data_IF_522311891569
#
_entry.id   IF_522311891569
#
_cell.length_a   1.000
_cell.length_b   1.000
_cell.length_c   1.000
_cell.angle_alpha   90.00
_cell.angle_beta   90.00
_cell.angle_gamma   90.00
#
_symmetry.space_group_name_H-M   'P 1'
#
loop_
_entity.id
_entity.type
_entity.pdbx_description
1 polymer ?
#
# COMPACT_ATOMS: atom_id res chain seq x y z
N UNK A 1 12.49 16.63 4.63
CA UNK A 1 11.34 15.48 4.80
C UNK A 1 10.71 16.36 5.91
N UNK A 2 9.22 16.40 5.36
CA UNK A 2 8.15 16.79 6.88
C UNK A 2 8.36 15.39 7.48
N UNK A 3 8.64 16.19 9.25
CA UNK A 3 8.56 15.01 10.11
C UNK A 3 7.31 14.74 10.49
N UNK A 4 6.14 15.47 9.61
CA UNK A 4 4.48 15.21 10.12
C UNK A 4 4.13 13.23 10.02
N UNK A 5 4.00 12.54 11.17
CA UNK A 5 3.39 11.59 11.26
C UNK A 5 2.04 11.80 10.71
N UNK A 6 1.54 11.01 9.69
CA UNK A 6 0.33 10.60 9.13
C UNK A 6 -0.14 9.58 9.65
N UNK A 7 -1.83 9.51 9.63
CA UNK A 7 -2.52 8.70 10.18
C UNK A 7 -3.52 8.48 9.31
N UNK A 8 -3.59 6.76 8.55
CA UNK A 8 -4.62 6.48 7.57
C UNK A 8 -5.20 5.27 8.02
N UNK A 9 -6.03 4.56 6.89
CA UNK A 9 -6.46 3.42 7.07
C UNK A 9 -7.02 2.48 6.17
N UNK A 10 -7.07 1.34 5.89
CA UNK A 10 -7.55 0.17 5.11
C UNK A 10 -8.43 0.25 4.78
N UNK A 11 -9.57 0.32 3.53
CA UNK A 11 -11.16 0.74 3.36
C UNK A 11 -10.99 -0.37 2.70
N UNK A 12 -11.73 -1.37 3.34
CA UNK A 12 -12.51 -2.44 2.41
C UNK A 12 -14.18 -2.41 2.10
N UNK A 13 -14.23 -1.37 1.93
CA UNK A 13 -16.08 -0.59 1.59
C UNK A 13 -15.88 -0.77 0.26
N UNK A 14 -16.83 -1.46 -0.16
CA UNK A 14 -17.48 -1.12 -1.62
C UNK A 14 -17.93 0.26 -1.90
N UNK A 15 -17.86 0.97 -3.32
CA UNK A 15 -17.86 2.39 -3.75
C UNK A 15 -19.33 2.41 -3.65
N UNK A 16 -20.79 1.48 -3.56
CA UNK A 16 -21.67 2.21 -3.45
C UNK A 16 -22.11 2.20 -1.86
N UNK A 17 -21.51 2.07 -0.61
CA UNK A 17 -21.39 1.65 0.17
C UNK A 17 -20.86 2.95 1.02
N UNK A 18 -19.53 3.36 0.72
CA UNK A 18 -19.14 4.82 1.17
C UNK A 18 -19.89 5.70 0.89
N UNK A 19 -20.30 6.49 2.09
CA UNK A 19 -20.53 7.74 1.46
C UNK A 19 -19.86 8.77 2.43
N UNK A 20 -19.37 9.66 0.65
CA UNK A 20 -18.90 10.99 1.26
C UNK A 20 -18.33 11.77 2.13
N UNK A 21 -19.76 11.62 3.01
CA UNK A 21 -20.30 12.08 4.25
C UNK A 21 -19.12 11.82 5.35
N UNK A 22 -18.38 10.38 5.21
CA UNK A 22 -17.91 9.85 6.34
C UNK A 22 -16.38 10.61 6.64
N UNK A 23 -16.12 11.36 5.69
CA UNK A 23 -14.72 12.13 5.24
C UNK A 23 -14.60 13.61 6.10
N UNK A 24 -15.38 13.60 6.87
CA UNK A 24 -16.00 14.85 7.86
C UNK A 24 -15.59 13.86 9.20
N UNK A 25 -15.91 12.88 9.25
CA UNK A 25 -15.94 12.25 10.83
C UNK A 25 -14.49 12.01 10.42
N UNK A 26 -13.86 11.18 9.58
CA UNK A 26 -12.11 10.69 9.35
C UNK A 26 -11.51 12.11 9.72
N UNK A 27 -12.04 13.15 9.42
CA UNK A 27 -10.80 14.30 9.80
C UNK A 27 -11.11 14.58 11.08
N UNK A 28 -12.51 14.42 12.06
CA UNK A 28 -12.42 14.60 13.20
C UNK A 28 -11.81 13.49 13.80
N UNK A 29 -11.14 12.72 13.44
CA UNK A 29 -10.74 11.13 14.25
C UNK A 29 -9.13 11.24 13.53
N UNK A 30 -8.57 12.65 13.20
CA UNK A 30 -7.55 13.35 13.09
C UNK A 30 -6.54 12.04 11.68
N UNK A 31 -7.41 11.37 10.98
CA UNK A 31 -6.85 10.64 9.56
C UNK A 31 -6.73 11.62 8.89
N UNK A 32 -5.06 11.95 8.56
CA UNK A 32 -5.19 12.48 6.85
C UNK A 32 -4.60 12.04 5.58
N UNK A 33 -4.15 11.00 5.51
CA UNK A 33 -4.47 9.75 4.69
C UNK A 33 -4.90 8.67 4.64
N UNK A 34 -6.00 8.60 4.35
CA UNK A 34 -7.00 7.38 4.25
C UNK A 34 -6.51 6.50 3.04
N UNK A 35 -6.84 4.98 2.56
CA UNK A 35 -7.23 4.74 1.34
C UNK A 35 -8.39 4.91 0.89
N UNK A 36 -8.83 4.70 -0.14
CA UNK A 36 -10.19 4.79 -1.06
C UNK A 36 -10.52 3.54 -1.16
N UNK A 37 -11.95 3.49 -1.36
CA UNK A 37 -12.35 1.82 -1.94
C UNK A 37 -11.85 1.54 -3.14
N UNK A 38 -11.59 0.29 -2.89
CA UNK A 38 -11.67 -0.31 -4.52
C UNK A 38 -11.78 0.14 -5.81
N UNK A 39 -11.60 0.60 -6.18
CA UNK A 39 -12.22 1.24 -8.26
C UNK A 39 -11.74 -0.10 -8.82
N UNK A 40 -12.84 -0.28 -9.62
CA UNK A 40 -12.88 -1.09 -10.88
C UNK A 40 -13.70 -0.42 -11.96
N UNK A 41 -13.17 -0.17 -13.07
CA UNK A 41 -13.54 0.63 -14.07
C UNK A 41 -15.15 -0.14 -14.66
N UNK A 42 -14.92 -1.28 -14.94
CA UNK A 42 -16.07 -2.54 -15.15
C UNK A 42 -17.53 -1.97 -14.16
N UNK A 43 -17.14 -1.93 -12.87
CA UNK A 43 -18.42 -2.36 -12.31
C UNK A 43 -18.55 -0.76 -11.42
N UNK A 44 -17.59 0.22 -11.58
CA UNK A 44 -18.12 1.20 -10.58
C UNK A 44 -18.16 2.92 -11.40
N UNK A 45 -18.66 3.56 -11.00
CA UNK A 45 -18.57 4.92 -11.70
C UNK A 45 -17.81 5.45 -11.39
N UNK A 46 -16.93 6.38 -12.06
CA UNK A 46 -15.44 7.32 -11.54
C UNK A 46 -16.13 8.25 -11.07
N UNK A 47 -17.26 8.85 -10.88
CA UNK A 47 -18.00 10.12 -10.26
C UNK A 47 -17.89 9.50 -8.30
N UNK A 48 -18.00 8.52 -8.34
CA UNK A 48 -17.77 8.13 -7.31
C UNK A 48 -16.73 8.27 -6.36
N UNK A 49 -15.44 8.12 -6.99
CA UNK A 49 -13.94 8.46 -6.94
C UNK A 49 -13.72 9.56 -6.95
N UNK A 50 -14.73 10.44 -7.92
CA UNK A 50 -13.77 12.01 -7.42
C UNK A 50 -14.62 12.80 -6.60
N UNK A 51 -16.38 12.51 -6.52
CA UNK A 51 -16.93 12.92 -4.81
C UNK A 51 -16.02 12.64 -4.15
N UNK A 52 -15.33 11.71 -3.69
CA UNK A 52 -14.45 10.98 -2.56
C UNK A 52 -13.25 11.99 -2.79
N UNK A 53 -12.66 12.38 -3.67
CA UNK A 53 -11.58 12.97 -3.63
C UNK A 53 -12.01 14.85 -3.62
N UNK A 54 -13.22 15.30 -3.99
CA UNK A 54 -13.99 16.56 -3.81
C UNK A 54 -14.09 16.57 -2.44
N UNK A 55 -14.02 15.47 -1.40
CA UNK A 55 -14.84 15.68 -0.22
C UNK A 55 -13.16 15.63 0.67
N UNK A 56 -12.30 14.62 0.07
CA UNK A 56 -11.16 14.48 0.80
C UNK A 56 -10.61 16.07 0.65
N UNK A 57 -10.18 16.83 -0.38
CA UNK A 57 -9.79 17.66 -0.67
C UNK A 57 -10.44 19.36 -0.01
N UNK A 58 -11.68 19.32 -0.32
CA UNK A 58 -12.27 20.10 0.90
C UNK A 58 -11.91 19.95 2.26
N UNK A 59 -12.12 19.03 3.27
CA UNK A 59 -11.39 18.95 4.51
C UNK A 59 -9.71 18.82 4.41
N UNK A 60 -9.00 18.92 3.71
CA UNK A 60 -7.81 18.99 3.71
C UNK A 60 -6.50 17.65 3.96
N UNK A 61 -7.22 16.54 3.64
CA UNK A 61 -6.77 14.96 3.50
C UNK A 61 -6.32 14.76 2.02
N UNK A 62 -5.68 13.90 2.14
CA UNK A 62 -5.33 13.33 0.86
C UNK A 62 -5.35 12.19 0.91
N UNK A 63 -5.35 11.40 -0.14
CA UNK A 63 -6.02 9.78 -0.53
C UNK A 63 -5.20 9.28 -0.73
N UNK A 64 -4.91 7.84 -0.98
CA UNK A 64 -4.33 6.78 -1.77
C UNK A 64 -5.14 6.00 -2.37
N UNK A 65 -5.43 6.54 -3.64
CA UNK A 65 -6.00 5.68 -4.58
C UNK A 65 -6.11 4.54 -4.63
N UNK A 66 -6.85 3.29 -4.60
CA UNK A 66 -7.10 1.73 -4.98
C UNK A 66 -7.58 1.80 -5.98
N UNK A 67 -7.05 1.69 -6.97
CA UNK A 67 -7.52 1.02 -8.73
C UNK A 67 -7.37 -0.18 -9.07
N UNK A 68 -7.52 -1.21 -9.63
CA UNK A 68 -7.35 -2.27 -10.42
C UNK A 68 -6.56 -2.04 -11.53
N UNK A 69 -6.73 -0.75 -12.22
CA UNK A 69 -5.25 -0.90 -13.16
C UNK A 69 -4.05 -0.50 -12.55
N UNK A 70 -4.05 -0.17 -10.79
CA UNK A 70 -2.39 -0.31 -11.31
C UNK A 70 -1.92 -1.26 -10.41
N UNK A 71 -2.61 -2.15 -9.80
CA UNK A 71 -2.38 -2.87 -8.88
C UNK A 71 -1.69 -4.83 -9.65
N UNK A 72 -0.57 -4.69 -9.08
CA UNK A 72 0.49 -5.77 -10.04
C UNK A 72 0.11 -6.76 -10.16
N UNK A 73 -0.74 -7.58 -9.72
CA UNK A 73 -1.61 -8.68 -10.06
C UNK A 73 -2.30 -8.88 -11.42
N UNK A 74 -3.09 -7.03 -11.81
CA UNK A 74 -3.23 -7.16 -12.97
C UNK A 74 -2.28 -7.15 -14.12
N UNK A 75 -1.14 -6.71 -13.87
CA UNK A 75 0.21 -6.98 -14.80
C UNK A 75 0.03 -8.02 -14.90
N UNK A 76 0.01 -9.22 -14.05
CA UNK A 76 0.32 -10.40 -13.49
C UNK A 76 -0.50 -11.12 -15.01
N UNK A 77 -2.00 -10.86 -15.04
CA UNK A 77 -3.20 -11.17 -16.18
C UNK A 77 -2.84 -10.64 -16.99
N UNK A 78 -2.59 -9.38 -17.38
CA UNK A 78 -2.59 -8.58 -18.58
C UNK A 78 -1.30 -8.29 -19.12
N UNK A 79 -1.31 -8.53 -20.69
CA UNK A 79 -0.50 -7.74 -21.07
C UNK A 79 0.52 -6.62 -20.75
N UNK A 80 1.97 -6.53 -21.22
CA UNK A 80 2.70 -5.17 -20.51
C UNK A 80 2.26 -3.91 -20.84
N UNK A 81 1.33 -3.90 -22.49
CA UNK A 81 1.02 -2.32 -22.61
C UNK A 81 -0.33 -2.64 -22.28
N UNK A 82 -1.17 -3.11 -21.79
CA UNK A 82 -2.10 -3.15 -21.46
C UNK A 82 -2.20 -2.14 -20.24
N UNK A 83 -1.37 -3.35 -19.31
CA UNK A 83 -1.59 -2.36 -17.96
C UNK A 83 -1.04 -1.15 -18.20
N UNK A 84 0.40 -0.69 -18.39
CA UNK A 84 0.68 0.75 -18.76
C UNK A 84 -0.66 1.30 -19.93
N UNK A 85 -1.54 1.69 -20.38
CA UNK A 85 -2.29 1.98 -20.81
C UNK A 85 -3.94 2.18 -19.46
N UNK A 86 -3.74 1.41 -18.55
CA UNK A 86 -4.66 0.91 -17.75
C UNK A 86 -4.39 2.18 -16.55
N UNK A 87 -3.11 2.33 -16.40
CA UNK A 87 -1.82 3.19 -15.25
C UNK A 87 -2.16 4.09 -16.12
N UNK A 88 -1.56 4.84 -17.22
CA UNK A 88 -2.16 6.21 -17.75
C UNK A 88 -3.89 6.71 -17.32
N UNK A 89 -4.58 5.85 -17.50
CA UNK A 89 -5.86 6.01 -17.66
C UNK A 89 -6.23 6.53 -16.30
N UNK A 90 -5.69 5.69 -15.39
CA UNK A 90 -5.95 6.08 -13.60
C UNK A 90 -5.65 7.10 -13.70
N UNK A 91 -4.38 7.55 -13.86
CA UNK A 91 -3.95 8.71 -13.20
C UNK A 91 -4.44 9.85 -14.20
N UNK A 92 -5.10 9.40 -15.29
CA UNK A 92 -5.83 10.76 -16.12
C UNK A 92 -7.35 11.08 -15.63
N UNK A 93 -7.71 10.09 -15.22
CA UNK A 93 -9.02 9.80 -14.18
C UNK A 93 -9.16 10.39 -13.07
N UNK A 94 -8.00 9.97 -12.38
CA UNK A 94 -8.00 10.45 -10.89
C UNK A 94 -6.36 11.36 -10.35
N UNK A 95 -5.11 10.92 -11.19
CA UNK A 95 -4.29 11.15 -10.48
C UNK A 95 -3.78 12.85 -10.55
N UNK A 96 -4.62 13.24 -11.26
CA UNK A 96 -4.55 15.06 -11.48
C UNK A 96 -5.31 15.88 -10.41
N UNK A 97 -5.99 15.17 -9.44
CA UNK A 97 -6.70 15.61 -8.69
C UNK A 97 -6.05 16.01 -7.16
N UNK A 98 -5.96 17.40 -6.66
CA UNK A 98 -5.65 18.13 -5.56
C UNK A 98 -5.96 17.31 -4.60
N UNK A 99 -6.43 16.08 -4.42
CA UNK A 99 -6.52 15.31 -3.21
C UNK A 99 -5.37 14.37 -3.23
N UNK A 100 -5.52 13.75 -4.79
CA UNK A 100 -4.65 12.58 -4.85
C UNK A 100 -3.11 12.81 -4.44
N UNK A 101 -3.12 11.55 -3.27
CA UNK A 101 -2.13 11.52 -2.97
C UNK A 101 -0.41 10.61 -3.42
N UNK A 102 -1.54 9.39 -4.46
CA UNK A 102 -0.69 8.27 -4.80
C UNK A 102 -1.93 7.01 -5.04
N UNK A 103 -1.22 5.99 -5.61
CA UNK A 103 -1.56 4.87 -6.12
C UNK A 103 -1.30 3.61 -4.90
N UNK A 104 -2.17 2.87 -4.97
CA UNK A 104 -2.29 1.58 -4.13
C UNK A 104 -1.42 0.66 -5.35
N UNK A 105 -0.09 0.18 -5.30
CA UNK A 105 0.21 -0.89 -6.52
C UNK A 105 -0.16 -2.65 -6.20
N UNK A 106 0.10 -2.73 -4.58
CA UNK A 106 -0.18 -3.93 -4.28
C UNK A 106 -0.31 -3.97 -2.81
N UNK A 107 -0.85 -5.52 -2.27
CA UNK A 107 -0.57 -6.15 -0.96
C UNK A 107 -0.12 -7.36 -1.24
N UNK A 108 1.03 -7.76 -0.45
CA UNK A 108 1.60 -8.93 0.17
C UNK A 108 2.13 -9.58 -1.33
N UNK A 109 2.87 -9.29 -1.99
CA UNK A 109 3.60 -9.95 -3.17
C UNK A 109 4.34 -11.47 -2.46
N UNK A 110 4.16 -12.12 -3.14
CA UNK A 110 4.97 -13.58 -2.68
C UNK A 110 6.29 -13.57 -3.38
N UNK A 111 6.96 -14.32 -2.62
CA UNK A 111 8.29 -14.89 -3.34
C UNK A 111 8.61 -14.74 -4.66
N UNK A 112 7.57 -15.48 -5.05
CA UNK A 112 7.77 -15.45 -6.83
C UNK A 112 7.07 -14.80 -7.69
N UNK A 113 6.35 -13.84 -6.85
CA UNK A 113 5.55 -12.40 -7.65
C UNK A 113 6.42 -11.48 -7.71
N UNK A 114 7.58 -11.22 -6.93
CA UNK A 114 9.03 -10.36 -6.60
C UNK A 114 8.74 -9.42 -7.94
N UNK A 115 9.58 -9.83 -9.21
CA UNK A 115 9.76 -9.40 -10.39
C UNK A 115 8.39 -8.65 -10.70
N UNK A 116 7.58 -9.19 -10.84
CA UNK A 116 6.55 -8.55 -11.30
C UNK A 116 5.48 -7.13 -11.00
N UNK A 117 6.16 -7.83 -9.67
CA UNK A 117 5.89 -6.37 -8.49
C UNK A 117 6.51 -5.04 -8.24
N UNK A 118 7.81 -5.41 -8.87
CA UNK A 118 8.98 -4.49 -8.75
C UNK A 118 8.87 -3.99 -10.22
N UNK A 119 8.33 -4.60 -11.80
CA UNK A 119 7.78 -4.15 -12.46
C UNK A 119 6.82 -3.15 -12.66
N UNK A 120 5.60 -3.60 -11.91
CA UNK A 120 4.29 -2.84 -12.08
C UNK A 120 5.25 -1.25 -10.81
N UNK A 121 5.40 -1.34 -10.18
CA UNK A 121 5.98 -0.49 -9.25
C UNK A 121 7.01 0.87 -10.41
N UNK A 122 7.92 0.29 -10.92
CA UNK A 122 8.70 1.06 -11.56
C UNK A 122 7.31 1.89 -12.91
N UNK A 123 6.36 1.05 -13.46
CA UNK A 123 5.54 1.69 -14.57
C UNK A 123 5.16 2.85 -13.46
N UNK A 124 4.01 2.51 -12.23
CA UNK A 124 3.40 3.50 -11.73
C UNK A 124 4.58 4.76 -11.76
N UNK A 125 5.90 4.77 -10.79
CA UNK A 125 6.37 5.56 -10.98
C UNK A 125 6.77 6.20 -12.07
N UNK A 126 7.21 5.71 -13.17
CA UNK A 126 7.03 6.21 -14.74
C UNK A 126 5.87 6.94 -15.33
N UNK A 127 4.73 6.48 -15.09
CA UNK A 127 3.17 6.89 -16.39
C UNK A 127 2.72 7.72 -14.85
N UNK A 128 3.02 7.72 -13.23
CA UNK A 128 1.95 9.01 -12.50
C UNK A 128 3.36 9.99 -11.94
N UNK A 129 4.06 10.78 -12.53
CA UNK A 129 4.88 11.76 -12.33
C UNK A 129 4.03 12.67 -11.14
N UNK A 130 4.98 12.81 -9.96
CA UNK A 130 4.83 13.50 -8.95
C UNK A 130 3.66 12.75 -8.07
N UNK A 131 3.62 11.40 -7.91
CA UNK A 131 2.32 10.60 -6.93
C UNK A 131 3.18 9.83 -6.37
N UNK A 132 2.61 9.30 -5.15
CA UNK A 132 3.44 8.16 -4.38
C UNK A 132 2.71 6.79 -4.97
N UNK A 133 3.33 5.73 -5.68
CA UNK A 133 3.03 4.42 -5.38
C UNK A 133 3.58 3.77 -3.91
N UNK A 134 1.72 3.49 -3.93
CA UNK A 134 2.31 2.62 -2.13
C UNK A 134 1.92 1.42 -2.56
N UNK A 135 2.27 0.59 -1.71
CA UNK A 135 2.68 -1.17 -1.52
C UNK A 135 2.87 -1.49 0.21
N UNK A 136 1.74 -2.50 0.40
CA UNK A 136 1.88 -3.11 1.58
C UNK A 136 2.81 -4.54 1.71
N UNK A 137 3.82 -4.86 2.38
CA UNK A 137 4.72 -6.09 2.65
C UNK A 137 4.33 -6.77 3.55
N UNK A 138 4.65 -7.73 3.30
CA UNK A 138 4.43 -9.16 4.40
C UNK A 138 5.70 -9.04 5.65
N UNK A 139 5.49 -9.22 6.73
CA UNK A 139 5.76 -9.17 8.49
C UNK A 139 6.67 -10.41 7.83
N UNK A 140 7.80 -10.38 8.61
CA UNK A 140 8.62 -11.75 8.80
C UNK A 140 8.21 -12.34 10.01
N UNK A 141 6.98 -13.48 10.07
CA UNK A 141 6.83 -14.11 11.17
C UNK A 141 7.62 -15.35 11.68
N UNK A 142 8.67 -15.84 11.66
CA UNK A 142 9.43 -16.77 12.13
C UNK A 142 9.62 -18.23 11.15
N UNK A 143 8.89 -18.49 10.20
CA UNK A 143 9.14 -19.31 9.77
C UNK A 143 7.87 -20.28 10.21
N UNK A 144 6.85 -20.99 9.05
CA UNK A 144 6.09 -22.20 9.17
C UNK A 144 5.42 -22.58 7.71
N UNK A 145 5.48 -23.43 8.04
CA UNK A 145 5.01 -24.10 6.28
C UNK A 145 4.04 -23.20 5.79
N UNK A 146 3.27 -23.01 6.07
CA UNK A 146 2.31 -22.32 5.98
C UNK A 146 2.53 -20.72 5.28
N UNK A 147 3.27 -20.15 5.72
CA UNK A 147 3.80 -18.44 5.76
C UNK A 147 5.14 -18.76 4.79
N UNK A 148 5.52 -19.81 4.34
CA UNK A 148 7.12 -19.56 3.75
C UNK A 148 6.73 -19.60 2.22
N UNK A 149 5.54 -19.45 1.60
CA UNK A 149 5.07 -19.32 0.39
C UNK A 149 4.78 -18.12 0.41
N UNK A 150 4.33 -17.04 1.44
CA UNK A 150 4.59 -15.58 1.37
C UNK A 150 5.55 -14.31 1.78
N UNK A 151 6.14 -14.94 2.88
CA UNK A 151 7.71 -14.27 3.33
C UNK A 151 9.31 -14.93 2.83
N UNK A 152 8.96 -15.87 1.84
CA UNK A 152 10.20 -16.67 1.89
C UNK A 152 10.64 -17.45 3.02
N UNK A 153 11.63 -18.71 2.71
CA UNK A 153 11.41 -19.59 3.36
C UNK A 153 12.98 -19.58 4.77
N UNK A 154 13.09 -18.34 4.76
CA UNK A 154 14.01 -17.62 6.24
C UNK A 154 13.49 -16.35 6.23
N UNK A 155 13.98 -15.33 7.53
CA UNK A 155 14.22 -14.23 7.71
C UNK A 155 15.19 -13.95 6.62
N UNK A 156 16.28 -14.40 5.94
CA UNK A 156 17.50 -13.76 5.33
C UNK A 156 16.89 -13.51 4.10
N UNK A 157 16.00 -14.56 3.19
CA UNK A 157 15.46 -14.54 2.39
C UNK A 157 14.65 -13.87 2.18
N UNK A 158 13.49 -13.61 3.33
CA UNK A 158 12.31 -12.35 3.16
C UNK A 158 12.94 -10.38 3.04
N UNK A 159 14.60 -10.64 3.91
CA UNK A 159 15.18 -9.16 3.82
C UNK A 159 15.56 -9.67 2.97
N UNK A 160 16.50 -10.16 1.79
CA UNK A 160 16.77 -10.01 0.36
C UNK A 160 15.83 -9.32 -0.79
N UNK A 161 14.44 -10.12 -0.54
CA UNK A 161 13.32 -9.83 -1.04
C UNK A 161 12.82 -8.35 -0.98
N UNK A 162 12.80 -7.68 0.20
CA UNK A 162 12.35 -6.61 0.78
C UNK A 162 13.11 -5.67 0.18
N UNK A 163 14.87 -5.83 0.90
CA UNK A 163 15.91 -5.24 0.27
C UNK A 163 15.92 -4.97 -1.26
N UNK A 164 15.54 -5.97 -2.08
CA UNK A 164 15.37 -5.35 -3.46
C UNK A 164 14.77 -4.89 -4.35
N UNK A 165 13.41 -5.44 -3.63
CA UNK A 165 12.24 -4.18 -3.59
C UNK A 165 12.62 -3.24 -3.41
N UNK A 166 13.05 -2.37 -2.45
CA UNK A 166 13.42 -1.42 -1.91
C UNK A 166 14.54 -0.65 -2.79
N UNK A 167 15.17 -1.05 -3.40
CA UNK A 167 16.48 -1.16 -4.20
C UNK A 167 16.49 -0.75 -5.57
N UNK A 168 15.63 -1.71 -6.35
CA UNK A 168 14.94 -1.05 -7.35
C UNK A 168 14.24 -0.82 -8.01
N UNK A 169 13.06 -0.01 -7.15
CA UNK A 169 11.85 0.48 -7.36
C UNK A 169 12.45 1.38 -6.72
N UNK A 170 12.79 1.96 -5.68
CA UNK A 170 13.10 3.23 -5.35
C UNK A 170 11.74 4.04 -5.04
N UNK A 171 10.92 3.09 -4.31
CA UNK A 171 9.53 2.70 -3.80
C UNK A 171 9.55 4.39 -2.84
N UNK A 172 8.78 5.51 -2.90
CA UNK A 172 8.88 6.66 -1.82
C UNK A 172 8.08 6.10 -0.82
N UNK A 173 7.16 4.99 -0.55
CA UNK A 173 7.28 5.01 0.81
C UNK A 173 6.27 3.13 0.78
N UNK A 174 6.40 2.64 1.99
CA UNK A 174 5.91 1.32 1.70
C UNK A 174 5.09 0.80 2.63
N UNK A 175 4.54 -0.11 3.33
CA UNK A 175 3.59 -0.40 4.41
C UNK A 175 4.37 -1.87 4.44
N UNK A 176 3.82 -2.16 5.72
CA UNK A 176 3.80 -3.68 5.88
C UNK A 176 2.81 -4.03 7.65
N UNK A 177 2.02 -5.08 7.10
CA UNK A 177 1.09 -5.28 7.67
C UNK A 177 1.73 -5.80 9.30
N UNK A 178 1.48 -6.05 10.31
CA UNK A 178 1.64 -6.71 11.93
C UNK A 178 0.80 -6.74 12.87
N UNK A 179 -0.20 -7.86 12.72
CA UNK A 179 -1.42 -7.69 13.76
C UNK A 179 -0.97 -9.16 15.37
N UNK A 180 0.68 -8.57 15.33
CA UNK A 180 0.57 -9.88 16.68
C UNK A 180 0.69 -9.14 18.15
N UNK A 181 -0.11 -7.61 18.27
CA UNK A 181 -0.52 -7.15 19.15
C UNK A 181 -2.23 -7.24 19.60
N UNK A 182 -2.75 -7.84 18.72
CA UNK A 182 -4.22 -8.41 18.70
C UNK A 182 -3.95 -9.98 18.94
N UNK A 183 -2.66 -10.24 18.97
CA UNK A 183 -2.89 -11.62 19.41
C UNK A 183 -3.69 -11.88 20.97
N UNK A 184 -4.15 -13.42 20.96
CA UNK A 184 -4.55 -13.47 22.56
C UNK A 184 -3.02 -13.74 23.63
N UNK A 185 -2.40 -14.41 22.68
CA UNK A 185 -1.01 -14.77 23.75
C UNK A 185 0.21 -13.96 23.41
N UNK A 186 -0.38 -12.66 22.94
CA UNK A 186 0.61 -11.50 22.89
C UNK A 186 2.77 -11.86 23.42
N UNK A 187 2.35 -12.38 24.76
CA UNK A 187 3.55 -11.95 25.70
C UNK A 187 4.07 -13.44 25.51
N UNK A 188 3.52 -14.70 25.46
CA UNK A 188 3.87 -15.86 25.56
C UNK A 188 4.65 -16.80 24.51
N UNK A 189 4.15 -16.44 22.88
CA UNK A 189 4.40 -16.73 21.74
C UNK A 189 5.68 -15.92 21.21
N UNK A 190 6.03 -16.60 20.10
CA UNK A 190 7.50 -16.31 19.51
C UNK A 190 6.44 -14.88 18.09
N UNK A 191 4.95 -15.02 18.29
CA UNK A 191 4.44 -13.84 17.74
C UNK A 191 4.17 -12.86 18.28
N UNK A 192 4.42 -12.76 19.57
CA UNK A 192 3.77 -11.86 20.32
C UNK A 192 4.59 -10.62 20.34
N UNK A 193 4.00 -9.04 21.30
CA UNK A 193 4.86 -8.37 21.61
C UNK A 193 6.38 -7.87 20.96
N UNK A 194 6.64 -8.71 21.43
CA UNK A 194 7.90 -8.81 21.14
C UNK A 194 8.59 -9.13 19.53
N UNK A 195 8.07 -9.85 19.47
CA UNK A 195 7.82 -9.80 17.50
C UNK A 195 7.08 -9.34 16.78
N UNK A 196 6.48 -7.83 17.17
CA UNK A 196 6.09 -6.48 16.95
C UNK A 196 6.99 -5.78 17.01
N UNK A 197 7.87 -5.61 17.94
CA UNK A 197 9.19 -4.25 17.97
C UNK A 197 10.37 -4.79 16.88
N UNK A 198 10.57 -6.94 16.64
CA UNK A 198 11.50 -7.04 16.31
C UNK A 198 11.19 -6.61 14.62
N UNK A 199 10.36 -7.00 14.21
CA UNK A 199 9.92 -6.87 13.10
C UNK A 199 9.49 -5.04 12.27
N UNK A 200 9.28 -4.35 13.60
CA UNK A 200 9.63 -3.12 13.05
C UNK A 200 10.77 -2.74 13.36
N UNK A 201 11.93 -3.05 13.81
CA UNK A 201 13.08 -2.85 14.05
C UNK A 201 13.94 -3.27 12.43
N UNK A 202 13.54 -4.40 12.12
CA UNK A 202 14.09 -4.70 10.92
C UNK A 202 13.42 -3.95 9.30
N UNK A 203 11.96 -3.21 9.55
CA UNK A 203 11.81 -2.63 8.41
C UNK A 203 12.42 -1.33 8.61
N UNK A 204 12.72 -1.07 9.98
CA UNK A 204 13.51 0.53 10.27
C UNK A 204 14.94 0.41 9.83
N UNK A 205 15.51 -0.51 9.79
CA UNK A 205 16.90 -1.09 9.82
C UNK A 205 17.06 -0.91 7.74
N UNK A 206 16.14 -1.46 7.39
CA UNK A 206 16.05 -1.47 5.75
C UNK A 206 15.76 -0.36 5.26
N UNK A 207 14.75 0.57 5.94
CA UNK A 207 14.27 1.82 4.89
C UNK A 207 14.74 2.96 5.47
N UNK A 208 15.43 2.80 6.14
CA UNK A 208 16.64 4.00 6.90
C UNK A 208 17.87 3.87 6.17
N UNK A 209 18.43 2.37 5.03
CA UNK A 209 19.09 2.54 5.02
C UNK A 209 18.95 3.26 3.50
N UNK A 210 17.89 2.99 2.63
CA UNK A 210 17.46 3.66 1.52
C UNK A 210 17.31 5.18 1.77
N UNK A 211 16.85 5.72 2.84
CA UNK A 211 16.02 7.08 2.81
C UNK A 211 14.23 6.73 2.88
N UNK A 212 13.78 5.71 2.88
CA UNK A 212 12.44 5.87 2.11
C UNK A 212 11.70 5.40 3.90
N UNK A 213 10.32 6.26 3.77
CA UNK A 213 9.71 5.92 5.75
C UNK A 213 8.76 5.21 5.26
N UNK A 214 8.13 4.74 6.22
CA UNK A 214 7.18 3.22 5.75
C UNK A 214 5.99 3.50 7.55
N UNK A 215 4.97 2.76 6.45
CA UNK A 215 3.37 2.22 7.59
C UNK A 215 3.85 1.42 8.08
N UNK A 216 2.92 1.49 8.79
CA UNK A 216 2.68 -0.12 10.39
C UNK A 216 1.40 -0.27 9.95
N UNK A 217 0.41 -1.07 9.28
CA UNK A 217 -0.80 -1.65 9.50
C UNK A 217 -0.64 -2.17 10.89
N UNK A 218 -1.97 -2.02 11.56
CA UNK A 218 -2.41 -2.68 12.99
C UNK A 218 -3.32 -2.85 13.00
#
# INVERSE_FOLDING_TARGET
MDNTIRFGFWNYVESGVLKKEEVAEWKKMHFDLPMSFTFDERKHDKRDMLALLDECEKYGLKLIICDQRTHFRTLLLEDRDKFIAGVKQAYTDFGTHGAAFGFFVGDEPAPNETEIFIEAVKIVIEEMPGLTPFANLVPYWGGGSDFDMLVGASEREHTEIVEKILKETKIPLIGYDQYTQCLDDNYNTECGINSYFYVLDQYHKLTKKYGIPFYVTL
#
